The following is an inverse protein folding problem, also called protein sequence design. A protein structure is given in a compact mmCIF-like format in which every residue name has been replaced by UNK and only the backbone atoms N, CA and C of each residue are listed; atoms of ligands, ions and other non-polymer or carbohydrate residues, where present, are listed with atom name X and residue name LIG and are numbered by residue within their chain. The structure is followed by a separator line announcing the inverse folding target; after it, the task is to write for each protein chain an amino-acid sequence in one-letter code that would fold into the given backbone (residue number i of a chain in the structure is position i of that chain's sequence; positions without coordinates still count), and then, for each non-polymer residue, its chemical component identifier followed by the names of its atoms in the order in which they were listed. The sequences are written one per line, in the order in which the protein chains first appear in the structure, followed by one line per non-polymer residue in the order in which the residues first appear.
data_IF_129176566414
#
_entry.id   IF_129176566414
#
_cell.length_a   1.000
_cell.length_b   1.000
_cell.length_c   1.000
_cell.angle_alpha   90.00
_cell.angle_beta   90.00
_cell.angle_gamma   90.00
#
_symmetry.space_group_name_H-M   'P 1'
#
loop_
_entity.id
_entity.type
_entity.pdbx_description
1 polymer ?
#
# COMPACT_ATOMS: atom_id res chain seq x y z
N UNK A 1 9.05 -14.57 12.27
CA UNK A 1 8.84 -15.48 11.34
C UNK A 1 7.40 -15.00 10.83
N UNK A 2 7.63 -14.65 9.64
CA UNK A 2 6.91 -14.92 8.24
C UNK A 2 6.21 -16.03 7.35
N UNK A 3 5.27 -16.25 7.21
CA UNK A 3 5.26 -18.29 7.15
C UNK A 3 5.98 -18.91 6.90
N UNK A 4 6.83 -19.26 8.05
CA UNK A 4 7.61 -19.98 8.70
C UNK A 4 9.16 -19.86 8.01
N UNK A 5 8.95 -18.73 7.51
CA UNK A 5 10.77 -17.93 6.79
C UNK A 5 10.79 -16.77 7.97
N UNK A 6 12.39 -17.26 7.89
CA UNK A 6 12.93 -16.12 9.21
C UNK A 6 12.77 -14.81 9.12
N UNK A 7 12.81 -13.97 9.75
CA UNK A 7 12.38 -12.48 9.64
C UNK A 7 12.34 -11.84 10.88
N UNK A 8 12.96 -11.12 10.48
CA UNK A 8 13.14 -9.91 12.18
C UNK A 8 13.02 -9.17 12.27
N UNK A 9 11.54 -8.48 12.69
CA UNK A 9 11.00 -7.79 12.94
C UNK A 9 10.85 -7.14 14.26
N UNK A 10 10.56 -5.70 14.88
CA UNK A 10 10.50 -5.20 16.49
C UNK A 10 9.45 -4.11 16.72
N UNK A 11 8.44 -4.90 17.01
CA UNK A 11 7.23 -3.79 17.02
C UNK A 11 6.73 -3.55 15.63
N UNK A 12 6.24 -2.28 14.99
CA UNK A 12 5.87 -1.68 14.22
C UNK A 12 7.13 -1.53 13.00
N UNK A 13 7.83 -1.79 13.36
CA UNK A 13 9.35 -1.66 12.55
C UNK A 13 9.59 -3.07 11.54
N UNK A 14 9.39 -2.66 10.25
CA UNK A 14 9.50 -3.60 9.28
C UNK A 14 10.92 -4.49 9.34
N UNK A 15 11.76 -4.42 9.59
CA UNK A 15 13.07 -5.17 9.98
C UNK A 15 13.91 -5.62 8.96
N UNK A 16 14.12 -6.95 8.77
CA UNK A 16 14.92 -7.28 7.61
C UNK A 16 14.70 -9.15 7.78
N UNK A 17 15.24 -9.57 6.46
CA UNK A 17 14.87 -11.31 6.35
C UNK A 17 15.69 -11.30 4.96
N UNK A 18 15.84 -12.40 4.58
CA UNK A 18 16.45 -12.63 3.29
C UNK A 18 15.64 -13.56 2.46
N UNK A 19 14.59 -13.31 1.47
CA UNK A 19 13.68 -14.37 0.80
C UNK A 19 13.58 -13.21 -0.61
N UNK A 20 12.79 -13.89 -1.46
CA UNK A 20 11.42 -12.89 -2.15
C UNK A 20 10.67 -13.11 -1.75
N UNK A 21 10.51 -11.57 -1.41
CA UNK A 21 8.71 -10.93 -0.98
C UNK A 21 8.04 -11.36 -1.68
N UNK A 22 7.70 -11.58 -2.54
CA UNK A 22 6.36 -12.33 -3.22
C UNK A 22 6.66 -13.59 -3.23
N UNK A 23 6.75 -14.22 -3.01
CA UNK A 23 7.04 -15.63 -2.47
C UNK A 23 6.59 -15.81 -1.15
N UNK A 24 7.38 -15.31 0.06
CA UNK A 24 6.82 -14.98 1.07
C UNK A 24 5.29 -14.36 1.02
N UNK A 25 4.93 -13.30 0.27
CA UNK A 25 3.59 -12.66 0.60
C UNK A 25 2.81 -14.21 0.05
N UNK A 26 2.87 -14.52 -0.84
CA UNK A 26 1.95 -15.89 -1.13
C UNK A 26 1.59 -16.76 -0.68
N UNK A 27 3.37 -17.48 0.10
CA UNK A 27 3.19 -17.99 1.42
C UNK A 27 2.04 -17.78 2.12
N UNK A 28 2.32 -16.42 2.65
CA UNK A 28 1.32 -16.15 3.91
C UNK A 28 -0.45 -16.00 3.63
N UNK A 29 -0.24 -16.12 1.89
CA UNK A 29 -1.82 -15.55 1.73
C UNK A 29 -2.11 -16.69 1.82
N UNK A 30 -1.54 -18.04 1.23
CA UNK A 30 -2.06 -19.78 0.99
C UNK A 30 -2.13 -20.20 2.48
N UNK A 31 -1.38 -19.87 3.39
CA UNK A 31 -1.16 -20.42 4.42
C UNK A 31 -2.14 -20.01 5.52
N UNK A 32 -2.97 -18.69 5.44
CA UNK A 32 -4.24 -17.58 6.36
C UNK A 32 -5.39 -17.88 5.50
N UNK A 33 -5.29 -18.44 4.32
CA UNK A 33 -6.04 -18.12 3.08
C UNK A 33 -6.70 -16.75 2.86
N UNK A 34 -6.28 -15.77 2.89
CA UNK A 34 -7.00 -14.43 3.23
C UNK A 34 -5.97 -13.86 2.09
N UNK A 35 -6.46 -12.16 1.38
CA UNK A 35 -5.09 -11.24 0.85
C UNK A 35 -4.02 -10.75 1.55
N UNK A 36 -3.11 -10.86 1.09
CA UNK A 36 -2.38 -10.34 2.35
C UNK A 36 -1.54 -8.96 0.96
N UNK A 37 -1.43 -7.68 1.76
CA UNK A 37 -0.61 -6.85 1.21
C UNK A 37 0.88 -6.88 2.17
N UNK A 38 1.59 -6.51 1.39
CA UNK A 38 2.98 -6.35 2.20
C UNK A 38 3.57 -4.87 1.35
N UNK A 39 3.02 -3.91 2.05
CA UNK A 39 3.51 -2.64 1.89
C UNK A 39 4.97 -2.18 1.99
N UNK A 40 5.34 -1.24 1.37
CA UNK A 40 6.86 -0.51 1.48
C UNK A 40 6.96 0.32 -0.36
N UNK A 41 8.57 0.24 -0.05
CA UNK A 41 8.59 1.23 -2.01
C UNK A 41 7.79 0.50 -3.00
N UNK A 42 7.23 -0.96 -2.46
CA UNK A 42 6.96 -1.26 -3.58
C UNK A 42 5.54 -2.46 -3.09
N UNK A 43 4.58 -2.11 -3.18
CA UNK A 43 3.28 -2.59 -2.20
C UNK A 43 3.13 -3.89 -2.87
N UNK A 44 3.48 -5.26 -2.60
CA UNK A 44 2.95 -6.10 -2.79
C UNK A 44 1.81 -6.89 -2.17
N UNK A 45 0.85 -7.00 -3.25
CA UNK A 45 -0.88 -7.93 -2.91
C UNK A 45 -0.48 -8.89 -3.30
N UNK A 46 -1.43 -10.13 -2.54
CA UNK A 46 -1.82 -11.11 -3.31
C UNK A 46 -3.05 -12.01 -2.54
N UNK A 47 -3.50 -12.78 -2.97
CA UNK A 47 -4.20 -14.01 -2.33
C UNK A 47 -3.58 -15.16 -2.51
N UNK A 48 -2.24 -15.21 -2.78
CA UNK A 48 -1.94 -16.79 -3.02
C UNK A 48 -1.64 -17.30 -4.20
N UNK A 49 -2.34 -16.84 -5.23
CA UNK A 49 -2.90 -16.87 -6.68
C UNK A 49 -2.33 -15.91 -7.29
N UNK A 50 -2.46 -14.93 -7.62
CA UNK A 50 -3.03 -13.71 -7.91
C UNK A 50 -1.70 -12.54 -7.37
N UNK A 51 -1.16 -12.42 -7.89
CA UNK A 51 0.17 -11.02 -7.18
C UNK A 51 -0.22 -9.92 -8.35
N UNK A 52 0.25 -8.69 -7.77
CA UNK A 52 0.08 -7.28 -8.29
C UNK A 52 0.71 -6.54 -7.59
N UNK A 53 2.20 -6.02 -7.92
CA UNK A 53 3.00 -4.77 -7.53
C UNK A 53 2.52 -3.52 -7.68
N UNK A 54 2.48 -2.80 -6.88
CA UNK A 54 2.16 -1.14 -6.91
C UNK A 54 3.21 -0.26 -6.60
N UNK A 55 3.94 0.09 -7.69
CA UNK A 55 5.31 1.10 -7.84
C UNK A 55 4.77 2.40 -7.52
N UNK A 56 3.34 3.17 -7.22
CA UNK A 56 3.37 4.08 -6.37
C UNK A 56 3.73 4.61 -5.38
N UNK A 57 4.48 6.00 -5.32
CA UNK A 57 4.20 6.07 -3.87
C UNK A 57 5.16 6.97 -3.26
N UNK A 58 5.61 7.51 -2.10
CA UNK A 58 6.35 8.28 -1.79
C UNK A 58 6.98 8.38 -0.53
N UNK A 59 8.70 8.59 -0.21
CA UNK A 59 8.97 8.70 1.17
C UNK A 59 8.44 9.00 2.42
N UNK A 60 8.01 10.18 2.20
CA UNK A 60 6.76 10.26 2.94
C UNK A 60 5.83 9.82 3.55
N UNK A 61 5.53 8.39 3.40
CA UNK A 61 4.38 7.62 3.87
C UNK A 61 5.29 7.41 5.13
N UNK A 62 6.30 7.06 4.64
CA UNK A 62 7.45 6.41 5.84
C UNK A 62 7.74 6.84 6.89
N UNK A 63 7.65 8.52 6.83
CA UNK A 63 7.86 9.60 8.20
C UNK A 63 6.17 9.84 8.95
N UNK A 64 5.49 9.36 8.34
CA UNK A 64 4.44 9.38 9.15
C UNK A 64 3.62 8.41 9.73
N UNK A 65 3.52 8.12 11.04
CA UNK A 65 2.90 7.49 11.85
C UNK A 65 1.71 7.30 11.57
N UNK A 66 1.07 6.32 11.18
CA UNK A 66 -0.72 6.17 10.87
C UNK A 66 -0.62 5.97 9.58
N UNK A 67 -0.18 6.24 8.50
CA UNK A 67 -0.49 5.81 7.05
C UNK A 67 -1.03 4.54 6.63
N UNK A 68 0.13 3.73 7.67
CA UNK A 68 -0.44 2.34 7.05
C UNK A 68 -1.84 1.91 7.97
N UNK A 69 -2.71 2.49 8.89
CA UNK A 69 -3.54 2.79 9.72
C UNK A 69 -4.77 3.47 8.70
N UNK A 70 -4.41 4.71 7.95
CA UNK A 70 -5.20 4.91 6.73
C UNK A 70 -5.41 3.81 5.59
N UNK A 71 -4.26 3.83 5.35
CA UNK A 71 -4.35 2.13 3.94
C UNK A 71 -4.99 1.03 4.23
N UNK A 72 -5.19 0.56 5.76
CA UNK A 72 -5.84 -0.43 6.24
C UNK A 72 -7.60 0.20 5.92
N UNK A 73 -8.08 1.32 6.50
CA UNK A 73 -8.95 1.96 6.48
C UNK A 73 -9.81 2.07 5.16
N UNK A 74 -9.08 2.40 4.20
CA UNK A 74 -9.04 2.32 2.50
C UNK A 74 -9.12 1.37 2.12
N UNK A 75 -8.46 0.39 2.04
CA UNK A 75 -8.66 -0.84 2.03
C UNK A 75 -10.06 -1.61 2.32
N UNK A 76 -10.64 -1.40 3.66
CA UNK A 76 -11.83 -1.69 3.73
C UNK A 76 -12.72 -1.15 3.44
N UNK A 77 -12.85 0.02 3.31
CA UNK A 77 -13.93 0.85 2.12
C UNK A 77 -14.15 0.54 1.02
N UNK A 78 -12.80 -0.07 -0.03
CA UNK A 78 -12.75 -0.73 -0.89
C UNK A 78 -13.45 -2.42 -0.94
N UNK A 79 -13.11 -2.84 0.30
CA UNK A 79 -13.68 -4.13 0.19
C UNK A 79 -15.53 -4.39 0.30
N UNK A 80 -16.01 -3.31 0.88
CA UNK A 80 -17.61 -2.96 1.42
C UNK A 80 -17.79 -2.16 -0.06
N UNK A 81 -17.42 -2.81 -1.51
CA UNK A 81 -18.01 -2.34 -2.54
C UNK A 81 -18.18 -3.42 -3.30
N UNK A 82 -17.38 -4.25 -3.12
CA UNK A 82 -16.51 -5.39 -4.40
C UNK A 82 -16.46 -6.50 -3.48
N UNK A 83 -17.52 -7.69 -3.75
CA UNK A 83 -16.80 -9.39 -3.42
C UNK A 83 -15.47 -9.82 -3.39
N UNK A 84 -15.28 -9.12 -4.89
CA UNK A 84 -13.54 -9.36 -5.07
C UNK A 84 -12.77 -8.87 -4.45
N UNK A 85 -11.88 -9.41 -3.12
CA UNK A 85 -11.00 -8.67 -1.77
C UNK A 85 -9.99 -8.32 -2.34
N UNK A 86 -9.31 -9.26 -3.11
CA UNK A 86 -7.87 -8.94 -3.98
C UNK A 86 -8.21 -7.76 -4.72
N UNK A 87 -9.56 -7.52 -5.68
CA UNK A 87 -9.72 -6.73 -6.63
C UNK A 87 -9.63 -5.30 -5.28
N UNK A 88 -10.44 -5.47 -4.55
CA UNK A 88 -10.15 -4.22 -3.44
C UNK A 88 -8.89 -3.61 -3.01
N UNK A 89 -7.96 -4.54 -2.58
CA UNK A 89 -6.85 -4.44 -1.99
C UNK A 89 -5.95 -3.94 -3.05
N UNK A 90 -5.69 -4.25 -4.26
CA UNK A 90 -4.85 -3.80 -5.51
C UNK A 90 -5.45 -2.54 -5.43
N UNK A 91 -6.82 -2.02 -5.55
CA UNK A 91 -7.18 -0.84 -5.97
C UNK A 91 -6.60 -0.33 -4.84
N UNK A 92 -7.18 -0.28 -3.29
CA UNK A 92 -7.48 0.76 -2.96
C UNK A 92 -5.60 1.18 -2.41
N UNK A 93 -4.80 0.04 -2.44
CA UNK A 93 -3.23 0.68 -2.77
C UNK A 93 -3.02 1.16 -3.40
N UNK A 94 -2.98 1.29 -4.93
CA UNK A 94 -2.82 2.20 -5.92
C UNK A 94 -3.41 3.23 -5.57
N UNK A 95 -4.52 3.47 -5.29
CA UNK A 95 -5.32 4.82 -5.49
C UNK A 95 -4.30 6.22 -4.04
N UNK A 96 -4.15 4.70 -3.07
CA UNK A 96 -3.80 5.58 -1.59
C UNK A 96 -1.98 5.98 -2.27
N UNK A 97 -1.67 5.46 -2.50
CA UNK A 97 0.14 5.15 -2.91
C UNK A 97 0.13 6.79 -4.67
N UNK A 98 -0.71 6.54 -5.54
CA UNK A 98 -0.85 7.39 -6.33
C UNK A 98 -1.33 9.02 -6.19
N UNK A 99 -2.29 8.52 -4.94
CA UNK A 99 -2.63 10.17 -4.34
C UNK A 99 -1.67 10.93 -3.74
N UNK A 100 -0.35 9.26 -2.66
CA UNK A 100 0.29 10.44 -2.60
C UNK A 100 1.71 10.97 -3.01
N UNK A 101 1.73 9.66 -3.97
CA UNK A 101 3.01 10.41 -5.38
C UNK A 101 2.32 11.53 -5.70
N UNK A 102 1.39 11.95 -6.11
CA UNK A 102 0.81 13.43 -6.91
C UNK A 102 0.46 14.59 -5.91
N UNK A 103 0.83 14.36 -4.74
CA UNK A 103 0.70 15.44 -3.84
C UNK A 103 2.45 16.17 -3.89
N UNK A 104 3.10 15.12 -3.66
CA UNK A 104 4.72 15.68 -3.54
C UNK A 104 5.12 16.18 -5.19
N UNK A 105 4.14 15.44 -6.04
CA UNK A 105 4.26 16.03 -7.63
C UNK A 105 4.17 17.67 -7.40
N UNK A 106 2.82 17.58 -7.18
CA UNK A 106 2.47 18.95 -7.12
C UNK A 106 2.22 20.17 -6.30
N UNK A 107 2.93 19.87 -4.84
CA UNK A 107 3.26 20.63 -3.74
C UNK A 107 4.77 20.47 -3.62
N UNK A 108 5.58 21.49 -4.56
CA UNK A 108 6.94 21.81 -4.19
C UNK A 108 7.05 21.71 -2.57
N UNK A 109 8.80 20.90 -2.29
CA UNK A 109 8.88 21.03 -1.18
C UNK A 109 8.34 20.92 0.44
N UNK A 110 7.43 20.05 -0.24
CA UNK A 110 6.37 19.55 0.79
C UNK A 110 6.86 18.63 2.35
N UNK A 111 6.91 19.06 3.41
CA UNK A 111 7.57 18.49 4.62
C UNK A 111 6.44 18.08 5.03
N UNK A 112 6.94 16.98 6.20
CA UNK A 112 5.80 15.91 6.67
C UNK A 112 4.77 16.32 6.97
N UNK A 113 4.76 17.26 8.18
CA UNK A 113 3.32 17.88 8.77
C UNK A 113 2.47 18.56 7.88
N UNK A 114 2.90 19.21 6.36
CA UNK A 114 2.23 19.54 5.42
C UNK A 114 1.64 18.54 4.49
N UNK A 115 2.69 17.48 4.16
CA UNK A 115 1.95 16.37 3.43
C UNK A 115 0.63 15.53 4.13
N UNK A 116 0.49 15.27 5.23
CA UNK A 116 -0.56 14.65 5.81
C UNK A 116 -1.58 15.63 5.51
N UNK A 117 -1.49 16.83 5.70
CA UNK A 117 -2.68 17.92 5.06
C UNK A 117 -3.51 17.74 3.80
N UNK A 118 -2.16 17.82 3.00
CA UNK A 118 -2.41 17.67 1.62
C UNK A 118 -2.87 16.56 1.03
N UNK A 119 -2.47 15.67 1.68
CA UNK A 119 -3.07 13.85 1.41
C UNK A 119 -4.63 13.96 1.58
N UNK A 120 -5.04 14.02 2.88
CA UNK A 120 -6.22 14.32 3.43
C UNK A 120 -6.73 15.40 2.63
N UNK A 121 -6.96 16.30 2.37
CA UNK A 121 -7.29 17.17 0.88
C UNK A 121 -7.52 16.48 0.00
N UNK A 122 -6.64 16.03 -0.88
CA UNK A 122 -6.57 15.40 -2.08
C UNK A 122 -7.20 13.63 -2.01
N UNK A 123 -7.11 13.28 -0.65
CA UNK A 123 -7.92 11.73 -0.41
C UNK A 123 -9.63 12.30 -0.92
N UNK A 124 -9.88 13.46 -0.50
CA UNK A 124 -11.08 13.96 -0.44
C UNK A 124 -11.68 14.25 -2.31
N UNK A 125 -10.37 15.14 -2.94
CA UNK A 125 -10.61 15.76 -3.87
C UNK A 125 -10.05 15.22 -5.43
N UNK A 126 -9.79 13.83 -5.14
CA UNK A 126 -9.25 13.25 -6.36
C UNK A 126 -10.23 12.35 -7.36
N UNK A 127 -9.76 13.10 -8.70
CA UNK A 127 -10.55 11.85 -9.44
C UNK A 127 -9.55 10.33 -10.44
N UNK A 128 -10.69 10.03 -10.63
CA UNK A 128 -10.12 8.42 -11.60
C UNK A 128 -9.14 8.96 -12.16
N UNK A 129 -9.30 9.88 -13.41
CA UNK A 129 -8.26 10.16 -14.38
C UNK A 129 -6.52 10.75 -14.19
N UNK A 130 -6.85 11.27 -12.85
CA UNK A 130 -5.87 11.91 -12.23
C UNK A 130 -4.89 10.49 -11.29
N UNK A 131 -5.53 9.94 -10.66
CA UNK A 131 -5.26 8.51 -10.27
C UNK A 131 -4.71 8.07 -11.66
N UNK A 132 -5.15 7.44 -12.53
CA UNK A 132 -4.89 6.82 -14.29
C UNK A 132 -3.67 7.50 -14.61
N UNK A 133 -3.75 8.70 -14.41
CA UNK A 133 -2.69 9.49 -15.02
C UNK A 133 -1.59 9.16 -14.18
N UNK A 134 -1.47 8.30 -13.58
CA UNK A 134 0.08 8.26 -12.88
C UNK A 134 0.06 6.89 -12.26
N UNK A 135 -0.81 5.79 -12.52
CA UNK A 135 -0.91 4.58 -12.16
C UNK A 135 0.55 3.57 -12.67
N UNK A 136 0.78 3.32 -11.79
CA UNK A 136 1.89 2.29 -12.05
C UNK A 136 2.00 0.94 -11.45
N UNK A 137 1.80 0.16 -12.02
CA UNK A 137 1.64 -1.06 -11.59
C UNK A 137 2.42 -2.31 -12.42
N UNK A 138 2.25 -3.52 -11.76
CA UNK A 138 3.06 -4.80 -12.90
C UNK A 138 1.91 -5.85 -11.89
#
# INVERSE_FOLDING_TARGET
ALADISWQAKGIDAGEGAGDLVAIAQACAQKLDCVVILSGPTDIITDGTRVVKVLNGTPLFQVHVGSGDMLSSIVAAFCAVTPDTFEAAQTACLVFAAIGQRVVQTVPDVGAGSFTVHLLDALQSTTVAQIEAVAAYE
#
